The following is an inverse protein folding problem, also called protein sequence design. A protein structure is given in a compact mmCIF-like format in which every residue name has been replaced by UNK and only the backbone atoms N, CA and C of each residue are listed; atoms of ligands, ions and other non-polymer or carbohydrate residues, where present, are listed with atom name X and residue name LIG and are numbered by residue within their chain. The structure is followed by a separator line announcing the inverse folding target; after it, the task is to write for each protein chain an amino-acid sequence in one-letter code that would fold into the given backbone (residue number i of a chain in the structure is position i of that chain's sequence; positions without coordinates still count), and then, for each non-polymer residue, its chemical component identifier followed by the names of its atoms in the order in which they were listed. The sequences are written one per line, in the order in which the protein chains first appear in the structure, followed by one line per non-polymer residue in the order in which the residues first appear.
data_IF_219398569618
#
_entry.id   IF_219398569618
#
_cell.length_a   1.000
_cell.length_b   1.000
_cell.length_c   1.000
_cell.angle_alpha   90.00
_cell.angle_beta   90.00
_cell.angle_gamma   90.00
#
_symmetry.space_group_name_H-M   'P 1'
#
loop_
_entity.id
_entity.type
_entity.pdbx_description
1 polymer ?
#
# COMPACT_ATOMS: atom_id res chain seq x y z
N UNK A 1 -11.23 -23.89 -8.66
CA UNK A 1 -12.32 -22.58 -9.25
C UNK A 1 -13.22 -21.68 -8.61
N UNK A 2 -13.39 -22.39 -6.93
CA UNK A 2 -14.12 -21.75 -6.05
C UNK A 2 -13.49 -19.88 -5.74
N UNK A 3 -11.91 -19.86 -5.30
CA UNK A 3 -11.28 -18.70 -4.71
C UNK A 3 -11.42 -17.85 -5.44
N UNK A 4 -11.51 -17.59 -6.67
CA UNK A 4 -11.56 -16.35 -7.40
C UNK A 4 -12.88 -15.61 -7.28
N UNK A 5 -13.61 -16.35 -7.32
CA UNK A 5 -15.43 -16.36 -7.19
C UNK A 5 -15.71 -15.34 -5.65
N UNK A 6 -15.21 -15.96 -4.73
CA UNK A 6 -14.67 -15.59 -3.85
C UNK A 6 -14.01 -14.09 -3.62
N UNK A 7 -13.22 -13.72 -3.93
CA UNK A 7 -12.29 -12.71 -4.18
C UNK A 7 -13.07 -11.60 -4.87
N UNK A 8 -13.72 -11.85 -5.60
CA UNK A 8 -14.64 -10.80 -6.92
C UNK A 8 -15.92 -10.53 -6.13
N UNK A 9 -16.14 -11.21 -5.58
CA UNK A 9 -17.62 -10.80 -4.35
C UNK A 9 -16.63 -9.38 -3.07
N UNK A 10 -15.94 -10.20 -2.66
CA UNK A 10 -15.58 -9.79 -1.41
C UNK A 10 -15.24 -7.85 -2.22
N UNK A 11 -14.37 -8.13 -2.86
CA UNK A 11 -13.84 -7.19 -3.63
C UNK A 11 -15.11 -6.47 -4.33
N UNK A 12 -16.14 -6.59 -4.39
CA UNK A 12 -17.02 -5.62 -5.25
C UNK A 12 -17.99 -5.46 -3.40
N UNK A 13 -17.83 -6.08 -3.14
CA UNK A 13 -18.15 -5.26 -1.27
C UNK A 13 -17.76 -3.93 -1.02
N UNK A 14 -16.20 -4.13 -0.97
CA UNK A 14 -15.27 -2.93 -0.57
C UNK A 14 -15.70 -2.11 -1.71
N UNK A 15 -15.79 -2.11 -2.33
CA UNK A 15 -15.98 -0.78 -3.62
C UNK A 15 -17.33 -0.21 -3.13
N UNK A 16 -18.92 -1.24 -2.36
CA UNK A 16 -20.08 -0.50 -2.54
C UNK A 16 -19.64 0.02 -0.86
N UNK A 17 -19.04 -0.76 -0.10
CA UNK A 17 -19.25 -0.15 1.18
C UNK A 17 -17.83 0.21 1.26
N UNK A 18 -17.54 1.44 1.29
CA UNK A 18 -16.06 1.16 1.57
C UNK A 18 -15.62 1.67 3.44
N UNK A 19 -14.10 1.22 3.65
CA UNK A 19 -14.38 1.36 4.94
C UNK A 19 -13.68 2.73 5.22
N UNK A 20 -14.04 3.59 6.81
CA UNK A 20 -14.20 4.43 6.59
C UNK A 20 -12.55 4.89 7.45
N UNK A 21 -12.16 5.53 6.60
CA UNK A 21 -10.93 6.08 6.63
C UNK A 21 -9.82 7.65 6.92
N UNK A 22 -9.34 8.19 7.87
CA UNK A 22 -8.67 9.71 7.62
C UNK A 22 -7.65 9.50 7.19
N UNK A 23 -6.45 10.20 6.83
CA UNK A 23 -5.52 11.06 7.19
C UNK A 23 -5.10 11.39 7.51
N UNK A 24 -3.83 11.75 8.66
CA UNK A 24 -3.70 12.71 9.78
C UNK A 24 -2.21 12.59 9.52
N UNK A 25 -1.49 13.24 10.58
CA UNK A 25 0.06 13.61 10.81
C UNK A 25 0.52 11.98 11.55
N UNK A 26 1.08 11.64 10.95
CA UNK A 26 1.93 9.82 11.68
C UNK A 26 3.41 10.41 11.89
N UNK A 27 3.41 9.55 12.74
CA UNK A 27 4.85 9.44 13.87
C UNK A 27 5.71 8.93 13.12
N UNK A 28 5.43 7.82 11.64
CA UNK A 28 6.31 7.32 11.00
C UNK A 28 6.84 8.51 9.65
N UNK A 29 6.25 8.49 9.23
CA UNK A 29 6.29 9.74 7.94
C UNK A 29 5.64 10.87 7.81
N UNK A 30 5.19 11.67 7.87
CA UNK A 30 4.43 12.92 7.21
C UNK A 30 2.74 12.65 7.57
N UNK A 31 2.14 12.07 6.56
CA UNK A 31 1.60 11.64 6.75
C UNK A 31 0.95 10.09 6.59
N UNK A 32 -0.09 9.47 7.26
CA UNK A 32 -0.67 8.43 7.65
C UNK A 32 -1.93 7.70 7.50
N UNK A 33 -2.53 6.91 7.20
CA UNK A 33 -3.71 6.67 7.02
C UNK A 33 -4.37 5.88 8.80
N UNK A 34 -5.63 6.25 8.79
CA UNK A 34 -5.74 5.64 10.50
C UNK A 34 -7.04 5.01 9.36
N UNK A 35 -7.36 4.13 10.65
CA UNK A 35 -8.87 3.57 10.69
C UNK A 35 -9.71 4.21 11.12
N UNK A 36 -10.80 4.52 11.16
CA UNK A 36 -12.21 5.15 11.61
C UNK A 36 -13.31 4.61 12.35
N UNK A 37 -13.08 3.21 12.34
CA UNK A 37 -13.97 2.01 12.27
C UNK A 37 -13.20 0.70 12.62
N UNK A 38 -13.93 -0.49 13.52
CA UNK A 38 -13.02 -1.08 14.08
C UNK A 38 -13.15 -2.01 12.71
N UNK A 39 -11.59 -2.90 12.39
CA UNK A 39 -11.73 -3.52 10.93
C UNK A 39 -11.04 -5.06 11.18
N UNK A 40 -12.09 -6.12 11.28
CA UNK A 40 -11.49 -7.51 11.52
C UNK A 40 -10.22 -8.11 10.65
N UNK A 41 -9.57 -8.92 11.59
CA UNK A 41 -8.66 -9.66 10.84
C UNK A 41 -8.91 -10.44 9.53
N UNK A 42 -8.22 -10.37 8.56
CA UNK A 42 -8.33 -10.87 7.32
C UNK A 42 -9.57 -10.08 6.33
N UNK A 43 -10.17 -8.79 6.55
CA UNK A 43 -10.92 -8.38 5.65
C UNK A 43 -9.92 -6.83 4.72
N UNK A 44 -10.25 -6.86 3.80
CA UNK A 44 -10.15 -6.19 2.95
C UNK A 44 -10.31 -4.51 3.58
N UNK A 45 -9.32 -3.69 3.46
CA UNK A 45 -9.15 -2.63 4.08
C UNK A 45 -9.58 -1.46 2.92
N UNK A 46 -8.48 -1.48 1.67
CA UNK A 46 -8.58 -0.17 0.52
C UNK A 46 -8.15 -1.39 -0.68
N UNK A 47 -8.40 -0.92 -1.79
CA UNK A 47 -7.68 -0.86 -2.91
C UNK A 47 -6.76 0.00 -3.23
N UNK A 48 -5.09 -0.60 -3.34
CA UNK A 48 -4.32 0.45 -4.03
C UNK A 48 -4.64 1.21 -5.75
N UNK A 49 -4.68 2.53 -5.57
CA UNK A 49 -5.30 2.70 -6.56
C UNK A 49 -4.28 3.60 -7.31
N UNK A 50 -3.84 3.94 -8.19
CA UNK A 50 -3.25 4.78 -9.44
C UNK A 50 -3.08 4.00 -10.74
N UNK A 51 -2.14 5.00 -11.60
CA UNK A 51 -2.05 4.41 -12.86
C UNK A 51 -0.89 3.29 -13.17
N UNK A 52 -1.76 2.26 -13.75
CA UNK A 52 -0.88 1.28 -14.39
C UNK A 52 0.06 1.30 -15.94
N UNK A 53 1.20 1.49 -15.30
CA UNK A 53 2.15 1.40 -16.36
C UNK A 53 3.28 0.57 -16.23
N UNK A 54 3.63 0.32 -17.82
CA UNK A 54 5.06 -0.59 -17.93
C UNK A 54 6.19 -0.22 -17.03
N UNK A 55 6.77 -0.91 -16.40
CA UNK A 55 7.76 -1.35 -15.74
C UNK A 55 9.07 0.09 -16.02
N UNK A 56 9.76 -0.20 -17.45
CA UNK A 56 9.95 0.66 -18.27
C UNK A 56 9.81 2.43 -18.40
N UNK A 57 8.54 2.35 -17.79
CA UNK A 57 7.77 3.95 -17.34
C UNK A 57 7.80 4.13 -16.46
N UNK A 58 8.08 3.49 -15.62
CA UNK A 58 8.01 3.51 -13.75
C UNK A 58 9.33 4.34 -13.77
N UNK A 59 10.67 3.22 -14.18
CA UNK A 59 11.91 3.54 -13.72
C UNK A 59 12.40 5.56 -14.85
N UNK A 60 11.83 5.18 -15.76
CA UNK A 60 12.10 6.87 -16.72
C UNK A 60 11.28 7.86 -15.64
N UNK A 61 9.77 7.77 -14.48
CA UNK A 61 9.40 8.70 -13.88
C UNK A 61 10.00 8.84 -12.30
N UNK A 62 10.08 7.64 -11.68
CA UNK A 62 11.22 7.49 -10.53
C UNK A 62 12.49 9.06 -11.10
N UNK A 63 13.07 8.51 -11.75
CA UNK A 63 14.11 9.39 -11.86
C UNK A 63 13.94 11.17 -12.15
N UNK A 64 12.72 11.46 -12.97
CA UNK A 64 12.03 12.29 -13.54
C UNK A 64 11.76 13.54 -11.98
N UNK A 65 10.76 12.28 -11.36
CA UNK A 65 10.39 12.76 -9.95
C UNK A 65 11.63 12.98 -8.80
N UNK A 66 12.36 12.02 -9.00
CA UNK A 66 13.71 12.95 -7.72
C UNK A 66 14.68 14.17 -8.02
N UNK A 67 14.70 14.29 -9.82
CA UNK A 67 14.96 15.45 -10.05
C UNK A 67 13.91 16.82 -10.11
N UNK A 68 12.92 17.03 -9.95
CA UNK A 68 11.66 17.45 -9.47
C UNK A 68 11.24 17.80 -8.16
N UNK A 69 12.12 16.95 -7.10
CA UNK A 69 12.48 16.83 -5.76
C UNK A 69 10.95 16.50 -5.06
N UNK A 70 10.47 15.79 -5.50
CA UNK A 70 9.56 14.72 -5.34
C UNK A 70 10.24 13.21 -4.52
N UNK A 71 10.89 13.07 -3.45
CA UNK A 71 11.30 12.51 -3.06
C UNK A 71 10.76 10.74 -2.43
N UNK A 72 9.37 11.16 -2.79
CA UNK A 72 8.90 10.02 -2.33
C UNK A 72 7.84 10.14 -3.42
N UNK A 73 8.34 7.98 -4.36
CA UNK A 73 8.21 7.58 -5.07
C UNK A 73 6.79 6.69 -5.38
N UNK A 74 5.54 6.93 -5.50
CA UNK A 74 4.27 6.09 -5.20
C UNK A 74 4.25 4.72 -5.76
N UNK A 75 5.10 3.92 -6.17
CA UNK A 75 5.45 2.96 -6.83
C UNK A 75 4.98 1.63 -6.59
N UNK A 76 4.04 1.04 -6.77
CA UNK A 76 3.77 -0.46 -6.21
C UNK A 76 4.19 -1.47 -7.79
N UNK A 77 4.77 -2.00 -7.24
CA UNK A 77 5.08 -3.33 -8.41
C UNK A 77 4.31 -4.18 -8.23
N UNK A 78 3.43 -4.68 -9.10
CA UNK A 78 2.33 -5.51 -9.81
C UNK A 78 3.01 -7.04 -10.00
N UNK A 79 3.89 -6.69 -11.12
CA UNK A 79 4.76 -8.16 -11.60
C UNK A 79 5.60 -7.19 -12.05
N UNK A 80 6.75 -8.63 -13.12
CA UNK A 80 8.17 -7.99 -13.70
C UNK A 80 7.78 -7.11 -14.74
N UNK A 81 6.56 -7.07 -15.42
CA UNK A 81 5.93 -5.98 -16.55
C UNK A 81 5.36 -4.67 -15.94
N UNK A 82 4.54 -4.69 -15.24
CA UNK A 82 3.63 -3.96 -14.75
C UNK A 82 3.94 -3.15 -13.26
N UNK A 83 3.62 -2.10 -13.24
CA UNK A 83 3.57 -0.87 -11.83
C UNK A 83 2.62 0.17 -11.72
N UNK A 84 1.79 -0.23 -10.54
CA UNK A 84 1.00 1.04 -10.13
C UNK A 84 1.83 2.28 -9.97
N UNK A 85 1.34 3.24 -10.26
CA UNK A 85 1.90 4.74 -9.94
C UNK A 85 0.95 5.72 -9.59
N UNK A 86 0.96 5.78 -8.15
CA UNK A 86 -0.23 6.60 -7.50
C UNK A 86 0.72 7.83 -7.26
N UNK A 87 1.59 8.38 -7.88
CA UNK A 87 2.22 10.05 -7.48
C UNK A 87 1.07 10.90 -7.88
N UNK A 88 0.84 11.11 -8.84
CA UNK A 88 0.22 11.78 -9.57
C UNK A 88 -1.69 11.90 -9.36
N UNK A 89 -1.82 10.62 -9.74
CA UNK A 89 -3.22 9.89 -9.52
C UNK A 89 -3.48 8.87 -8.53
N UNK A 90 -3.82 8.63 -7.61
CA UNK A 90 -4.08 7.61 -6.53
C UNK A 90 -5.42 7.82 -5.52
N UNK A 91 -5.42 6.86 -5.19
CA UNK A 91 -6.54 7.37 -3.62
C UNK A 91 -5.53 7.61 -2.47
N UNK A 92 -6.27 7.08 -1.49
CA UNK A 92 -5.65 7.54 0.40
C UNK A 92 -4.72 6.04 0.51
N UNK A 93 -4.75 4.79 -0.13
CA UNK A 93 -3.85 4.16 -0.18
C UNK A 93 -2.77 4.60 -0.13
N UNK A 94 -2.50 5.55 -0.95
CA UNK A 94 -0.62 5.95 -1.19
C UNK A 94 -0.04 6.22 0.25
N UNK A 95 -0.75 6.78 1.21
CA UNK A 95 -0.77 7.00 2.52
C UNK A 95 -0.25 6.30 3.27
N UNK A 96 -0.30 4.91 3.18
CA UNK A 96 -0.15 3.82 4.24
C UNK A 96 0.80 3.86 4.10
N UNK A 97 1.46 3.75 5.65
CA UNK A 97 3.33 3.71 5.72
C UNK A 97 3.77 2.45 6.05
N UNK A 98 5.38 2.40 5.65
CA UNK A 98 6.09 1.23 6.01
C UNK A 98 5.45 1.13 7.67
N UNK A 99 6.00 -0.19 8.25
CA UNK A 99 6.25 -0.82 9.29
C UNK A 99 6.66 -2.10 9.11
N UNK A 100 7.78 -2.53 9.72
CA UNK A 100 8.56 -3.74 9.98
C UNK A 100 7.52 -4.60 10.68
N UNK A 101 6.71 -4.41 11.68
CA UNK A 101 5.23 -5.17 12.14
C UNK A 101 4.07 -4.69 11.71
N UNK A 102 3.77 -4.86 10.45
CA UNK A 102 2.61 -3.95 10.17
C UNK A 102 1.28 -5.29 10.75
N UNK A 103 0.08 -4.13 10.44
CA UNK A 103 -1.06 -4.54 11.09
C UNK A 103 -1.75 -5.08 9.73
N UNK A 104 -1.30 -4.40 8.00
CA UNK A 104 -2.04 -5.00 7.19
C UNK A 104 -0.58 -6.16 5.78
N UNK A 105 -1.14 -6.42 5.07
CA UNK A 105 -0.66 -7.16 4.20
C UNK A 105 -1.05 -6.62 2.85
N UNK A 106 -0.42 -6.08 1.79
CA UNK A 106 -0.68 -5.81 0.27
C UNK A 106 -0.94 -7.57 -0.83
N UNK A 107 -1.52 -7.98 -1.64
CA UNK A 107 -2.19 -8.78 -2.03
C UNK A 107 -2.33 -8.11 -3.81
N UNK A 108 -2.13 -8.84 -4.60
CA UNK A 108 -2.73 -8.97 -5.57
C UNK A 108 -3.62 -9.94 -6.29
N UNK A 109 -4.83 -9.36 -6.64
CA UNK A 109 -5.88 -10.15 -6.61
C UNK A 109 -6.09 -9.99 -8.46
N UNK A 110 -6.57 -10.74 -9.02
CA UNK A 110 -7.43 -10.98 -10.53
C UNK A 110 -9.40 -10.54 -10.00
N UNK A 111 -9.70 -9.07 -10.65
CA UNK A 111 -10.88 -9.06 -10.71
C UNK A 111 -11.11 -8.29 -11.99
N UNK A 112 -12.18 -9.03 -12.81
CA UNK A 112 -12.63 -9.12 -13.73
C UNK A 112 -10.74 -9.38 -15.15
N UNK A 113 -10.48 -10.07 -15.03
CA UNK A 113 -9.38 -10.19 -15.78
C UNK A 113 -8.05 -9.19 -15.31
N UNK A 114 -8.62 -8.53 -14.47
CA UNK A 114 -7.05 -6.91 -14.23
C UNK A 114 -6.73 -7.59 -13.08
N UNK A 115 -5.38 -7.02 -12.75
CA UNK A 115 -4.89 -7.11 -11.87
C UNK A 115 -5.21 -6.19 -10.89
N UNK A 116 -5.50 -6.37 -9.51
CA UNK A 116 -5.34 -5.12 -8.39
C UNK A 116 -4.71 -5.50 -7.28
N UNK A 117 -4.22 -4.36 -6.62
CA UNK A 117 -3.71 -4.30 -5.62
C UNK A 117 -4.47 -3.97 -4.08
N UNK A 118 -4.78 -5.25 -3.31
CA UNK A 118 -5.56 -4.75 -2.06
C UNK A 118 -4.77 -4.82 -0.90
N UNK A 119 -5.22 -3.89 0.22
CA UNK A 119 -4.47 -4.08 1.45
C UNK A 119 -5.22 -4.73 2.10
N UNK A 120 -5.16 -6.12 3.10
CA UNK A 120 -6.12 -6.46 3.60
C UNK A 120 -5.29 -6.18 5.25
N UNK A 121 -6.37 -6.28 6.12
CA UNK A 121 -6.02 -6.56 7.66
C UNK A 121 -5.33 -8.37 7.94
N UNK A 122 -4.15 -7.78 8.59
CA UNK A 122 -3.13 -9.21 8.45
C UNK A 122 -3.23 -9.93 10.66
N UNK A 123 -3.81 -8.56 11.33
CA UNK A 123 -4.57 -8.64 12.39
C UNK A 123 -5.87 -7.64 12.80
N UNK A 124 -6.60 -7.81 13.38
CA UNK A 124 -7.90 -7.04 13.72
C UNK A 124 -7.62 -5.35 13.90
N UNK A 125 -8.06 -4.17 13.63
CA UNK A 125 -7.03 -3.02 13.80
C UNK A 125 -8.29 -2.38 14.29
N UNK A 126 -8.29 -1.78 15.42
CA UNK A 126 -9.09 -0.67 16.05
C UNK A 126 -9.42 0.39 15.36
N UNK A 127 -10.16 1.64 15.49
CA UNK A 127 -10.26 3.21 15.41
C UNK A 127 -9.46 3.91 16.23
N UNK A 128 -8.90 4.68 15.15
CA UNK A 128 -7.30 5.32 15.50
C UNK A 128 -6.07 4.65 15.53
N UNK A 129 -6.13 3.06 14.91
CA UNK A 129 -4.72 2.66 14.60
C UNK A 129 -4.28 2.99 13.24
N UNK A 130 -2.87 3.51 12.95
CA UNK A 130 -2.42 3.77 12.24
C UNK A 130 -2.30 2.49 10.81
N UNK A 131 -2.57 1.91 9.76
CA UNK A 131 -2.23 1.21 8.79
C UNK A 131 -1.49 1.19 8.21
N UNK A 132 -0.72 0.05 8.23
CA UNK A 132 0.85 0.10 7.78
C UNK A 132 1.44 -1.42 7.08
N UNK A 133 1.56 -1.89 6.15
CA UNK A 133 2.30 -2.85 5.57
C UNK A 133 3.97 -2.70 5.27
N UNK A 134 4.33 -4.09 5.19
CA UNK A 134 5.74 -4.47 4.54
C UNK A 134 6.06 -3.79 3.44
N UNK A 135 6.54 -2.69 2.79
CA UNK A 135 7.16 -2.42 1.40
C UNK A 135 7.75 -3.17 1.01
N UNK A 136 8.27 -4.07 1.56
CA UNK A 136 9.21 -5.35 0.76
C UNK A 136 10.43 -4.66 -0.01
N UNK A 137 11.03 -3.57 0.26
CA UNK A 137 12.26 -2.76 -1.00
C UNK A 137 13.24 -3.62 -1.11
N UNK A 138 13.68 -4.06 -2.35
CA UNK A 138 14.81 -4.70 -2.60
C UNK A 138 16.02 -4.04 -1.92
N UNK A 139 16.80 -5.36 -1.44
CA UNK A 139 17.97 -4.97 -0.47
C UNK A 139 19.29 -3.94 -1.36
N UNK A 140 19.49 -2.95 -1.66
CA UNK A 140 20.26 -2.00 -1.82
C UNK A 140 21.78 -1.15 -0.74
N UNK A 141 22.86 -1.34 -1.76
CA UNK A 141 23.96 -0.64 -1.00
C UNK A 141 23.33 0.89 -0.36
N UNK A 142 22.16 1.95 -1.19
CA UNK A 142 22.25 3.09 -0.45
C UNK A 142 20.76 2.82 -0.21
N UNK A 143 21.37 2.97 1.33
CA UNK A 143 20.46 2.55 2.61
C UNK A 143 19.38 3.50 3.07
N UNK A 144 18.27 3.09 3.21
CA UNK A 144 17.05 4.28 3.49
C UNK A 144 16.33 4.18 4.77
N UNK A 145 16.61 5.01 6.06
CA UNK A 145 16.35 4.40 7.03
C UNK A 145 14.98 4.55 7.19
N UNK A 146 14.57 3.31 8.04
CA UNK A 146 13.48 2.64 8.78
C UNK A 146 12.74 3.95 9.78
N UNK A 147 12.06 4.31 9.71
CA UNK A 147 11.41 5.46 10.70
C UNK A 147 10.18 5.02 11.39
N UNK A 148 9.86 3.28 11.10
CA UNK A 148 8.55 3.05 11.38
C UNK A 148 8.22 3.05 13.35
N UNK A 149 9.47 2.96 14.13
CA UNK A 149 9.54 3.26 15.78
C UNK A 149 9.17 1.69 16.12
N UNK A 150 8.65 0.59 15.22
CA UNK A 150 8.73 -0.95 15.85
C UNK A 150 9.47 -1.56 16.94
N UNK A 151 9.77 -1.66 17.82
CA UNK A 151 10.49 -2.64 18.46
C UNK A 151 11.56 -3.67 17.80
N UNK A 152 10.84 -4.42 16.46
CA UNK A 152 11.32 -5.22 15.98
C UNK A 152 11.45 -4.60 14.88
N UNK A 153 11.98 -3.17 14.53
CA UNK A 153 12.88 -2.66 13.46
C UNK A 153 14.18 -3.02 12.32
N UNK A 154 14.05 -3.65 11.59
CA UNK A 154 15.10 -4.15 10.91
C UNK A 154 16.41 -2.39 10.34
N UNK A 155 16.15 -1.61 10.90
CA UNK A 155 16.88 -0.17 10.55
C UNK A 155 16.71 0.17 9.21
N UNK A 156 16.41 -0.23 8.46
CA UNK A 156 16.39 -0.04 6.78
C UNK A 156 15.13 -0.33 5.99
N UNK A 157 14.52 0.13 5.20
CA UNK A 157 13.14 0.21 4.35
C UNK A 157 14.48 -0.86 3.30
N UNK A 158 15.08 -1.04 2.85
CA UNK A 158 16.05 -1.55 1.76
C UNK A 158 17.50 -2.54 2.52
#
# INVERSE_FOLDING_TARGET
MGDTQSTQLQFNQLRARKKQLIFARSPIHDWGLYAMEAIPQGEMVIEYVGEVIRAQVADKREKWYEKIGIGSSYLFRVDEDSVVDATKRGNLGRLINHSCTPNCTAKIIVVNSQKKIVIYAKTSIEPGEEITYDYHFPLEQEKIPCLCGSPRCRGFLN
#
